data_IF_176897335216
#
_entry.id   IF_176897335216
#
_cell.length_a   1.000
_cell.length_b   1.000
_cell.length_c   1.000
_cell.angle_alpha   90.00
_cell.angle_beta   90.00
_cell.angle_gamma   90.00
#
_symmetry.space_group_name_H-M   'P 1'
#
loop_
_entity.id
_entity.type
_entity.pdbx_description
1 polymer ?
#
# COMPACT_ATOMS: atom_id res chain seq x y z
N UNK A 1 10.97 6.49 9.08
CA UNK A 1 11.66 7.11 7.54
C UNK A 1 12.52 6.29 8.67
N UNK A 2 13.48 5.34 7.78
CA UNK A 2 14.91 4.57 7.79
C UNK A 2 15.80 5.71 7.65
N UNK A 3 16.96 5.31 8.00
CA UNK A 3 18.28 6.32 7.98
C UNK A 3 19.14 6.14 6.50
N UNK A 4 18.44 5.13 6.01
CA UNK A 4 18.57 5.07 4.34
C UNK A 4 17.31 5.74 3.23
N UNK A 5 16.91 6.28 3.97
CA UNK A 5 15.88 7.30 3.36
C UNK A 5 14.59 6.29 2.45
N UNK A 6 14.51 4.66 3.15
CA UNK A 6 13.49 3.98 2.73
C UNK A 6 12.15 4.32 4.15
N UNK A 7 11.05 3.96 3.64
CA UNK A 7 9.78 4.18 4.51
C UNK A 7 9.17 2.17 4.26
N UNK A 8 9.53 1.86 5.69
CA UNK A 8 8.19 0.91 5.71
C UNK A 8 7.01 1.14 6.17
N UNK A 9 6.06 0.48 4.88
CA UNK A 9 4.90 0.97 5.12
C UNK A 9 3.89 -0.60 5.66
N UNK A 10 3.17 -0.83 6.51
CA UNK A 10 2.27 -1.36 7.31
C UNK A 10 0.81 -1.10 6.87
N UNK A 11 -0.03 -2.21 5.96
CA UNK A 11 -0.66 -1.61 5.00
C UNK A 11 -2.28 -2.55 5.77
N UNK A 12 -3.10 -2.29 6.07
CA UNK A 12 -4.02 -2.88 6.86
C UNK A 12 -5.31 -2.44 6.55
N UNK A 13 -6.46 -3.52 6.01
CA UNK A 13 -8.18 -3.09 5.33
C UNK A 13 -8.92 -4.22 5.80
N UNK A 14 -10.20 -3.95 5.67
CA UNK A 14 -11.37 -4.96 5.70
C UNK A 14 -11.74 -4.81 4.50
N UNK A 15 -12.44 -5.89 4.17
CA UNK A 15 -13.45 -6.50 3.10
C UNK A 15 -14.08 -4.80 2.35
N UNK A 16 -14.44 -4.60 1.04
CA UNK A 16 -13.90 -5.75 -0.13
C UNK A 16 -12.08 -5.23 -0.43
N UNK A 17 -11.15 -4.27 0.37
CA UNK A 17 -9.96 -3.99 -0.14
C UNK A 17 -8.76 -5.54 0.36
N UNK A 18 -8.34 -5.67 -1.39
CA UNK A 18 -7.03 -6.82 -0.96
C UNK A 18 -5.75 -5.96 -0.61
N UNK A 19 -4.93 -5.30 0.30
CA UNK A 19 -3.67 -4.76 0.57
C UNK A 19 -2.50 -5.92 0.17
N UNK A 20 -2.57 -7.09 -0.24
CA UNK A 20 -1.61 -7.87 -0.61
C UNK A 20 -1.59 -7.43 -1.86
N UNK A 21 -2.50 -7.44 -2.74
CA UNK A 21 -2.30 -6.53 -4.51
C UNK A 21 -1.60 -5.27 -4.00
N UNK A 22 -2.16 -4.48 -3.81
CA UNK A 22 -1.64 -2.67 -3.36
C UNK A 22 0.33 -2.98 -2.76
N UNK A 23 0.73 -3.89 -2.14
CA UNK A 23 1.82 -3.75 -1.18
C UNK A 23 2.77 -4.68 -2.47
N UNK A 24 2.43 -5.78 -3.35
CA UNK A 24 2.78 -6.35 -4.61
C UNK A 24 3.47 -5.20 -5.81
N UNK A 25 2.86 -4.28 -5.66
CA UNK A 25 3.36 -2.78 -6.72
C UNK A 25 4.09 -2.35 -6.17
N UNK A 26 4.41 -2.51 -4.77
CA UNK A 26 5.59 -1.54 -4.25
C UNK A 26 6.74 -2.81 -4.02
N UNK A 27 6.90 -4.04 -4.12
CA UNK A 27 8.14 -5.17 -4.05
C UNK A 27 7.46 -5.72 -2.65
N UNK A 28 6.41 -5.48 -2.11
CA UNK A 28 6.23 -6.10 -0.90
C UNK A 28 5.12 -7.26 -0.89
N UNK A 29 4.69 -7.42 0.40
CA UNK A 29 3.10 -9.00 0.15
C UNK A 29 3.12 -9.23 1.16
N UNK A 30 1.65 -9.59 1.24
CA UNK A 30 1.24 -11.14 2.37
C UNK A 30 0.07 -10.94 2.56
N UNK A 31 -0.87 -10.78 3.57
CA UNK A 31 -2.44 -11.06 3.15
C UNK A 31 -3.21 -10.17 3.11
N UNK A 32 -4.59 -10.58 2.42
CA UNK A 32 -5.50 -9.78 1.55
C UNK A 32 -5.74 -8.52 2.39
N UNK A 33 -5.82 -8.94 4.11
CA UNK A 33 -6.34 -7.22 5.07
C UNK A 33 -5.03 -7.54 5.66
N UNK A 34 -3.81 -7.79 5.57
CA UNK A 34 -2.72 -7.17 6.25
C UNK A 34 -1.16 -7.70 5.40
N UNK A 35 -0.84 -6.46 5.03
CA UNK A 35 0.03 -7.07 4.34
C UNK A 35 1.42 -5.52 4.49
N UNK A 36 2.44 -5.64 3.80
CA UNK A 36 3.69 -4.34 3.80
C UNK A 36 4.74 -4.09 2.85
N UNK A 37 5.19 -2.71 2.53
CA UNK A 37 5.87 -3.23 1.98
C UNK A 37 7.34 -2.09 2.02
N UNK A 38 8.08 -2.04 1.23
CA UNK A 38 9.34 -1.08 1.92
C UNK A 38 9.20 0.04 0.35
N UNK A 39 9.25 1.22 0.66
CA UNK A 39 9.30 2.04 -0.25
C UNK A 39 10.31 2.93 -0.29
N UNK A 40 11.17 3.24 -1.19
CA UNK A 40 12.31 4.63 -1.28
C UNK A 40 11.67 6.00 -1.43
N UNK A 41 12.74 6.61 -1.04
CA UNK A 41 12.04 8.17 -1.00
C UNK A 41 11.47 8.62 0.27
N UNK A 42 10.79 10.02 0.72
CA UNK A 42 10.49 10.56 1.48
C UNK A 42 9.39 10.65 2.04
N UNK A 43 8.67 10.37 3.68
CA UNK A 43 7.47 9.52 3.69
C UNK A 43 6.44 9.82 3.04
N UNK A 44 6.16 11.86 2.15
CA UNK A 44 5.66 12.22 1.90
C UNK A 44 5.12 11.29 0.73
N UNK A 45 6.30 11.28 -0.29
CA UNK A 45 5.94 10.69 -1.70
C UNK A 45 5.30 9.34 -1.75
N UNK A 46 5.94 8.35 -0.71
CA UNK A 46 5.51 7.23 -0.36
C UNK A 46 4.10 6.82 -0.06
N UNK A 47 3.62 8.01 0.69
CA UNK A 47 1.94 8.08 1.62
C UNK A 47 1.47 8.72 -0.13
N UNK A 48 1.78 9.76 -0.89
CA UNK A 48 0.54 9.91 -2.16
C UNK A 48 0.81 8.77 -3.01
N UNK A 49 2.00 7.54 -3.11
CA UNK A 49 1.42 6.85 -4.35
C UNK A 49 1.16 5.72 -3.62
N UNK A 50 0.65 5.13 -2.35
CA UNK A 50 -0.10 4.41 -1.18
C UNK A 50 -1.53 4.82 -1.55
N UNK A 51 -1.71 6.28 -1.10
CA UNK A 51 -2.97 6.98 -1.48
C UNK A 51 -3.33 6.67 -3.15
N UNK A 52 -2.94 6.80 -3.83
CA UNK A 52 -3.32 6.46 -5.18
C UNK A 52 -3.80 4.99 -5.48
N UNK A 53 -3.41 4.30 -4.99
CA UNK A 53 -3.42 2.56 -5.17
C UNK A 53 -4.53 2.21 -4.21
N UNK A 54 -4.83 2.95 -3.31
CA UNK A 54 -5.85 2.71 -2.40
C UNK A 54 -7.27 3.70 -3.17
N UNK A 55 -6.74 4.60 -3.93
CA UNK A 55 -8.31 5.25 -4.22
C UNK A 55 -8.46 4.21 -5.60
N UNK A 56 -7.84 3.69 -6.09
CA UNK A 56 -7.64 2.91 -7.60
C UNK A 56 -8.69 1.38 -7.18
N UNK A 57 -7.94 0.87 -6.04
CA UNK A 57 -8.94 -0.16 -4.90
C UNK A 57 -10.16 -0.06 -4.93
N UNK A 58 -10.02 0.74 -4.24
CA UNK A 58 -11.64 1.27 -3.81
C UNK A 58 -12.93 1.87 -5.07
N UNK A 59 -11.80 2.68 -6.63
CA UNK A 59 -12.85 2.26 -7.79
C UNK A 59 -13.61 1.43 -8.25
N UNK A 60 -12.01 0.28 -8.29
CA UNK A 60 -12.70 -1.13 -8.64
C UNK A 60 -13.67 -1.60 -7.73
N UNK A 61 -13.42 -1.68 -6.33
CA UNK A 61 -14.25 -2.28 -5.43
C UNK A 61 -15.86 -1.99 -5.44
N UNK A 62 -15.91 -0.77 -5.49
CA UNK A 62 -17.59 -0.05 -5.52
C UNK A 62 -18.03 -0.35 -6.72
N UNK A 63 -17.18 -0.64 -8.27
CA UNK A 63 -18.22 -1.21 -9.52
C UNK A 63 -18.77 -2.26 -9.65
N UNK A 64 -19.05 -2.92 -8.49
CA UNK A 64 -19.99 -4.57 -8.64
C UNK A 64 -21.11 -4.42 -7.69
#
# INVERSE_FOLDING_TARGET
EQIDGRVKASLRSREPVDVATIAEKFGGGGHKQASGAMLAGPVNEACARLLKEFERAFESGNAS
#
